data_IF_260662658491
#
_entry.id   IF_260662658491
#
_cell.length_a   1.000
_cell.length_b   1.000
_cell.length_c   1.000
_cell.angle_alpha   90.00
_cell.angle_beta   90.00
_cell.angle_gamma   90.00
#
_symmetry.space_group_name_H-M   'P 1'
#
loop_
_entity.id
_entity.type
_entity.pdbx_description
1 polymer ?
#
# COMPACT_ATOMS: atom_id res chain seq x y z
N UNK A 1 0.08 4.93 27.93
CA UNK A 1 2.06 4.85 28.65
C UNK A 1 1.71 5.97 29.65
N UNK A 2 2.22 5.71 30.98
CA UNK A 2 2.72 6.78 32.03
C UNK A 2 3.88 7.20 31.54
N UNK A 3 3.73 8.67 31.17
CA UNK A 3 5.39 9.50 30.51
C UNK A 3 6.24 9.54 31.71
N UNK A 4 5.89 9.60 32.89
CA UNK A 4 7.25 9.02 34.49
C UNK A 4 7.82 7.64 34.40
N UNK A 5 7.29 7.12 33.55
CA UNK A 5 8.06 5.43 33.78
C UNK A 5 9.30 5.57 32.38
N UNK A 6 9.21 6.65 31.45
CA UNK A 6 10.19 6.83 30.79
C UNK A 6 11.56 6.70 31.10
N UNK A 7 12.18 5.87 30.76
CA UNK A 7 13.88 6.15 31.24
C UNK A 7 14.96 7.01 30.03
N UNK A 8 14.38 8.22 30.41
CA UNK A 8 15.56 9.43 28.97
C UNK A 8 17.00 9.05 29.41
N UNK A 9 17.56 8.88 28.03
CA UNK A 9 19.14 8.63 28.02
C UNK A 9 19.55 9.91 28.64
N UNK A 10 20.78 10.21 29.14
CA UNK A 10 21.51 11.20 29.36
C UNK A 10 21.86 11.97 27.60
N UNK A 11 20.74 12.74 27.58
CA UNK A 11 21.26 13.99 26.32
C UNK A 11 22.68 14.95 26.35
N UNK A 12 23.19 14.99 25.15
CA UNK A 12 23.91 15.57 24.97
C UNK A 12 23.10 17.32 24.82
N UNK A 13 23.98 18.72 25.01
CA UNK A 13 23.31 19.86 24.34
C UNK A 13 22.89 19.16 23.08
N UNK A 14 21.98 20.28 22.25
CA UNK A 14 21.71 19.77 20.86
C UNK A 14 22.53 21.18 20.33
N UNK A 15 23.28 20.16 19.06
CA UNK A 15 24.30 21.30 18.13
C UNK A 15 23.70 20.17 16.43
N UNK A 16 24.04 21.86 15.57
CA UNK A 16 24.00 20.71 14.20
C UNK A 16 24.83 19.18 13.85
N UNK A 17 25.79 19.24 14.92
CA UNK A 17 26.84 18.03 14.43
C UNK A 17 26.14 16.61 15.36
N UNK A 18 25.54 16.69 16.55
CA UNK A 18 25.01 15.81 17.25
C UNK A 18 23.48 15.61 17.23
N UNK A 19 23.00 16.37 17.17
CA UNK A 19 21.55 16.27 17.48
C UNK A 19 21.26 14.73 16.48
N UNK A 20 21.66 13.87 15.09
CA UNK A 20 21.43 13.07 15.28
C UNK A 20 21.48 12.10 16.25
N UNK A 21 22.45 11.92 16.69
CA UNK A 21 22.81 10.92 17.49
C UNK A 21 21.99 10.75 19.05
N UNK A 22 21.99 11.85 19.16
CA UNK A 22 20.78 12.39 20.58
C UNK A 22 19.52 11.81 19.85
N UNK A 23 18.68 12.07 18.66
CA UNK A 23 17.35 11.95 18.23
C UNK A 23 17.37 10.31 17.90
N UNK A 24 18.26 9.67 17.34
CA UNK A 24 18.66 7.96 17.20
C UNK A 24 18.82 7.24 18.84
N UNK A 25 19.21 8.08 19.70
CA UNK A 25 19.28 7.75 21.20
C UNK A 25 17.54 7.27 21.51
N UNK A 26 17.12 8.57 21.44
CA UNK A 26 15.78 8.95 22.27
C UNK A 26 14.12 7.89 21.49
N UNK A 27 14.60 7.33 20.25
CA UNK A 27 13.90 6.73 18.92
C UNK A 27 13.99 5.29 19.26
N UNK A 28 15.52 4.81 20.33
CA UNK A 28 15.65 3.71 20.07
C UNK A 28 15.44 2.91 21.40
N UNK A 29 14.49 3.73 22.48
CA UNK A 29 13.78 3.11 23.63
C UNK A 29 12.86 1.73 23.70
N UNK A 30 12.85 1.21 22.48
CA UNK A 30 11.65 0.07 21.97
C UNK A 30 12.71 -1.45 22.76
N UNK A 31 11.65 -2.08 22.82
CA UNK A 31 12.59 -3.20 23.23
C UNK A 31 13.02 -4.60 21.45
N UNK A 32 12.37 -4.06 20.69
CA UNK A 32 12.33 -4.60 19.36
C UNK A 32 14.11 -4.14 18.66
N UNK A 33 14.97 -4.93 18.65
CA UNK A 33 16.37 -4.70 18.06
C UNK A 33 16.28 -4.14 16.66
N UNK A 34 15.09 -5.23 16.14
CA UNK A 34 15.36 -4.76 14.80
C UNK A 34 14.30 -3.72 14.41
N UNK A 35 13.35 -2.92 15.07
CA UNK A 35 12.97 -1.49 15.36
C UNK A 35 13.53 -0.41 15.08
N UNK A 36 15.25 -1.02 16.91
CA UNK A 36 15.59 0.13 16.63
C UNK A 36 16.32 0.09 15.63
N UNK A 37 16.88 -0.48 14.80
CA UNK A 37 18.13 -0.61 13.40
C UNK A 37 16.80 0.04 12.54
N UNK A 38 15.79 -0.20 12.27
CA UNK A 38 14.89 0.50 11.27
C UNK A 38 15.05 2.01 11.91
N UNK A 39 14.53 2.60 12.46
CA UNK A 39 14.53 3.81 12.93
C UNK A 39 15.44 4.33 13.10
N UNK A 40 16.92 3.87 13.44
CA UNK A 40 18.58 4.18 13.79
C UNK A 40 18.48 4.76 12.19
N UNK A 41 18.30 4.10 11.26
CA UNK A 41 18.55 4.15 9.99
C UNK A 41 17.39 5.03 8.82
N UNK A 42 16.50 5.20 9.81
CA UNK A 42 15.13 6.40 9.08
C UNK A 42 15.72 7.90 9.52
N UNK A 43 16.20 7.83 10.85
CA UNK A 43 16.55 9.11 11.56
C UNK A 43 17.81 9.89 10.55
N UNK A 44 19.09 8.70 10.62
CA UNK A 44 19.85 8.97 9.53
C UNK A 44 19.62 9.54 8.31
N UNK A 45 19.42 8.84 7.85
CA UNK A 45 19.01 9.54 6.18
C UNK A 45 18.18 10.43 6.47
N UNK A 46 16.97 10.62 7.20
CA UNK A 46 15.82 11.87 7.19
C UNK A 46 16.88 12.95 7.15
N UNK A 47 17.87 13.07 8.29
CA UNK A 47 19.06 14.09 8.83
C UNK A 47 19.67 14.49 7.91
N UNK A 48 20.31 13.55 7.10
CA UNK A 48 21.19 13.45 5.92
C UNK A 48 20.77 14.36 4.68
N UNK A 49 19.45 13.65 4.22
CA UNK A 49 18.64 14.60 3.53
C UNK A 49 18.13 16.09 3.86
N UNK A 50 18.17 16.55 4.72
CA UNK A 50 17.67 17.46 5.07
C UNK A 50 19.68 18.68 5.06
N UNK A 51 20.56 17.70 5.56
CA UNK A 51 21.78 19.06 5.52
C UNK A 51 22.65 18.59 4.28
N UNK A 52 21.75 17.52 3.55
CA UNK A 52 22.14 17.72 1.68
C UNK A 52 21.38 18.44 0.80
N UNK A 53 20.44 18.81 1.77
CA UNK A 53 19.27 19.70 0.47
C UNK A 53 19.18 21.53 1.29
N UNK A 54 20.00 21.58 2.16
CA UNK A 54 19.60 22.69 3.21
C UNK A 54 18.40 23.22 3.44
N UNK A 55 17.52 22.07 3.65
CA UNK A 55 16.31 22.51 3.82
C UNK A 55 15.99 23.83 4.75
N UNK A 56 15.26 24.68 3.64
CA UNK A 56 14.77 25.76 4.83
C UNK A 56 13.50 25.43 5.06
N UNK A 57 13.64 26.52 6.31
CA UNK A 57 11.84 26.50 7.26
C UNK A 57 11.10 26.48 6.33
N UNK A 58 10.58 27.24 5.14
CA UNK A 58 9.43 27.18 4.23
C UNK A 58 9.40 25.78 3.76
N UNK A 59 10.48 25.50 2.79
CA UNK A 59 10.30 23.93 2.39
C UNK A 59 9.77 22.53 3.27
N UNK A 60 10.73 23.32 4.45
CA UNK A 60 9.99 22.33 6.00
C UNK A 60 8.86 22.25 6.52
N UNK A 61 8.02 23.76 6.47
CA UNK A 61 6.70 23.85 7.00
C UNK A 61 5.60 23.58 5.76
N UNK A 62 6.32 23.34 3.98
CA UNK A 62 5.28 22.94 3.33
C UNK A 62 5.26 21.27 3.27
N UNK A 63 6.71 20.42 3.04
CA UNK A 63 6.50 18.92 3.71
C UNK A 63 5.70 18.63 4.63
N UNK A 64 5.12 19.46 5.51
CA UNK A 64 4.52 19.39 6.97
C UNK A 64 3.07 19.33 6.40
N UNK A 65 3.01 20.14 5.83
CA UNK A 65 1.55 20.84 5.16
C UNK A 65 1.16 20.11 4.81
N UNK A 66 2.49 19.38 3.66
CA UNK A 66 1.47 18.39 2.24
C UNK A 66 1.20 16.80 3.07
N UNK A 67 2.48 16.27 4.23
CA UNK A 67 2.01 15.00 5.03
C UNK A 67 0.41 15.23 5.76
N UNK A 68 0.11 16.39 6.37
CA UNK A 68 -1.21 16.57 6.81
C UNK A 68 -2.39 16.32 6.02
N UNK A 69 -1.72 17.34 4.75
CA UNK A 69 -3.02 17.26 3.48
C UNK A 69 -3.83 15.50 3.45
N UNK A 70 -2.32 14.86 3.44
CA UNK A 70 -2.47 13.64 2.57
C UNK A 70 -3.42 12.60 3.79
N UNK A 71 -2.64 12.98 5.24
CA UNK A 71 -3.41 12.94 5.94
C UNK A 71 -4.98 12.97 6.77
N UNK A 72 -5.29 14.18 6.23
CA UNK A 72 -6.83 14.85 6.34
C UNK A 72 -7.48 14.20 5.14
N UNK A 73 -6.82 13.61 3.87
CA UNK A 73 -7.93 12.91 2.85
C UNK A 73 -7.98 11.35 3.19
N UNK A 74 -7.36 10.49 4.17
CA UNK A 74 -7.43 9.45 4.55
C UNK A 74 -8.42 9.10 5.56
N UNK A 75 -9.51 7.78 4.74
CA UNK A 75 -10.82 7.64 5.40
C UNK A 75 -10.30 6.08 5.49
N UNK A 76 -11.94 5.28 6.62
CA UNK A 76 -11.59 3.89 6.35
C UNK A 76 -11.69 3.00 4.64
N UNK A 77 -11.63 3.75 3.87
CA UNK A 77 -11.46 2.95 3.15
C UNK A 77 -10.87 3.73 1.75
N UNK A 78 -9.91 4.77 2.09
CA UNK A 78 -9.03 5.45 1.76
C UNK A 78 -7.99 6.15 1.88
N UNK A 79 -6.50 5.39 1.66
CA UNK A 79 -5.32 5.45 2.33
C UNK A 79 -3.93 6.08 1.34
N UNK A 80 -4.18 7.53 1.76
CA UNK A 80 -3.05 8.43 0.79
C UNK A 80 -1.62 8.02 1.15
N UNK A 81 -1.36 7.33 3.00
CA UNK A 81 0.04 6.94 2.63
C UNK A 81 0.40 6.34 2.73
N UNK A 82 -1.06 5.18 1.70
CA UNK A 82 0.01 3.85 1.15
C UNK A 82 0.24 4.57 -0.19
N UNK A 83 -1.10 5.22 -1.37
CA UNK A 83 -0.55 6.02 -2.01
C UNK A 83 1.09 6.38 -2.73
N UNK A 84 0.95 7.60 -1.21
CA UNK A 84 2.16 7.92 -1.20
C UNK A 84 3.40 7.37 -1.17
N UNK A 85 3.73 6.33 -0.59
CA UNK A 85 4.41 4.94 -0.47
C UNK A 85 4.58 4.52 -1.92
N UNK A 86 3.61 3.99 -2.62
CA UNK A 86 3.55 3.36 -4.02
C UNK A 86 3.99 3.83 -4.92
N UNK A 87 4.39 5.91 -5.03
CA UNK A 87 5.03 6.64 -5.53
C UNK A 87 6.60 6.68 -5.54
N UNK A 88 6.60 6.84 -4.23
CA UNK A 88 8.35 7.07 -3.64
C UNK A 88 8.91 5.21 -3.50
N UNK A 89 8.44 4.32 -3.01
CA UNK A 89 8.63 3.21 -2.90
C UNK A 89 7.86 2.13 -3.44
N UNK A 90 8.01 1.59 -4.79
CA UNK A 90 7.54 0.47 -5.77
C UNK A 90 7.99 -0.77 -5.27
N UNK A 91 8.46 -1.42 -4.24
CA UNK A 91 9.31 -2.27 -4.28
C UNK A 91 8.79 -3.09 -3.19
N UNK A 92 8.07 -4.51 -3.65
CA UNK A 92 8.03 -5.66 -2.49
C UNK A 92 9.26 -6.82 -2.91
N UNK A 93 9.49 -7.07 -2.21
CA UNK A 93 10.53 -8.23 -2.79
C UNK A 93 9.99 -9.43 -2.63
N UNK A 94 10.03 -10.06 -3.43
CA UNK A 94 9.21 -11.54 -3.93
C UNK A 94 9.99 -12.79 -4.01
N UNK A 95 10.53 -14.28 -4.06
CA UNK A 95 10.75 -15.01 -4.01
C UNK A 95 11.46 -15.32 -5.79
N UNK A 96 12.36 -15.53 -5.92
CA UNK A 96 13.24 -16.19 -6.92
C UNK A 96 12.11 -16.89 -7.95
N UNK A 97 11.63 -17.08 -9.11
CA UNK A 97 10.09 -17.69 -9.49
C UNK A 97 8.97 -17.18 -9.29
N UNK A 98 8.52 -16.61 -8.31
CA UNK A 98 7.53 -16.32 -8.32
C UNK A 98 6.73 -15.31 -9.30
N UNK A 99 5.77 -15.29 -9.70
CA UNK A 99 5.34 -13.72 -9.94
C UNK A 99 5.71 -12.21 -9.35
N UNK A 100 6.09 -11.59 -9.85
CA UNK A 100 6.48 -10.29 -9.46
C UNK A 100 5.52 -9.43 -8.64
N UNK A 101 5.56 -8.87 -7.32
CA UNK A 101 4.73 -8.71 -6.40
C UNK A 101 4.28 -6.75 -6.82
N UNK A 102 3.42 -6.22 -6.37
CA UNK A 102 2.97 -4.89 -6.67
C UNK A 102 2.50 -4.57 -5.35
N UNK A 103 2.23 -3.44 -4.93
CA UNK A 103 1.62 -2.29 -4.08
C UNK A 103 0.16 -2.87 -4.09
N UNK A 104 -0.26 -2.83 -3.07
CA UNK A 104 -1.79 -3.37 -3.14
C UNK A 104 -2.62 -2.19 -3.37
N UNK A 105 -2.15 -1.03 -3.15
CA UNK A 105 -2.82 0.07 -3.56
C UNK A 105 -4.25 0.09 -2.46
N UNK A 106 -4.71 1.23 -2.43
CA UNK A 106 -5.69 2.08 -1.29
C UNK A 106 -7.21 1.56 -1.46
N UNK A 107 -7.25 0.55 -2.26
CA UNK A 107 -8.99 0.61 -2.53
C UNK A 107 -9.52 -0.93 -3.11
N UNK A 108 -8.55 -1.85 -2.32
CA UNK A 108 -8.53 -3.41 -1.48
C UNK A 108 -9.89 -3.05 -0.51
N UNK A 109 -10.92 -3.84 -0.85
CA UNK A 109 -11.92 -3.94 0.47
C UNK A 109 -12.20 -5.70 1.07
N UNK A 110 -13.01 -5.56 1.87
CA UNK A 110 -13.39 -7.38 2.14
C UNK A 110 -14.71 -7.59 2.15
N UNK A 111 -15.54 -6.99 1.42
CA UNK A 111 -16.66 -7.20 1.08
C UNK A 111 -16.88 -7.59 -0.05
N UNK A 112 -15.91 -8.02 -1.42
CA UNK A 112 -15.79 -8.96 -2.23
C UNK A 112 -16.69 -10.19 -2.38
N UNK A 113 -17.41 -10.37 -3.11
CA UNK A 113 -18.31 -11.62 -3.15
C UNK A 113 -17.76 -13.16 -3.60
N UNK A 114 -17.60 -13.90 -3.43
CA UNK A 114 -16.92 -15.21 -3.64
C UNK A 114 -17.98 -15.90 -4.94
N UNK A 115 -17.47 -15.98 -6.15
CA UNK A 115 -18.09 -16.54 -7.52
C UNK A 115 -17.30 -17.58 -7.79
N UNK A 116 -18.09 -18.26 -8.55
CA UNK A 116 -17.66 -19.50 -9.17
C UNK A 116 -16.89 -18.82 -10.54
N UNK A 117 -16.48 -20.28 -10.59
CA UNK A 117 -15.57 -19.58 -12.36
C UNK A 117 -16.23 -19.27 -13.50
N UNK A 118 -15.92 -18.60 -14.45
CA UNK A 118 -17.04 -17.84 -15.19
C UNK A 118 -17.77 -16.90 -14.81
N UNK A 119 -18.41 -16.51 -13.61
CA UNK A 119 -19.12 -15.09 -13.75
C UNK A 119 -18.00 -13.62 -13.99
N UNK A 120 -19.43 -12.77 -13.80
CA UNK A 120 -18.96 -11.51 -14.26
C UNK A 120 -18.55 -10.37 -13.20
N UNK A 121 -17.56 -9.94 -12.99
CA UNK A 121 -17.52 -9.22 -11.26
C UNK A 121 -17.68 -7.90 -11.87
N UNK A 122 -17.82 -7.59 -12.86
CA UNK A 122 -18.46 -6.04 -13.29
C UNK A 122 -20.39 -6.16 -13.71
N UNK A 123 -20.65 -5.07 -13.34
CA UNK A 123 -21.96 -4.64 -13.63
C UNK A 123 -22.14 -3.38 -14.59
N UNK A 124 -21.42 -2.87 -14.97
CA UNK A 124 -20.77 -1.15 -16.20
C UNK A 124 -21.44 -1.41 -17.31
N UNK A 125 -22.26 -1.23 -18.03
CA UNK A 125 -22.75 -1.13 -19.10
C UNK A 125 -22.09 -0.76 -20.44
N UNK A 126 -21.16 -0.24 -19.67
CA UNK A 126 -19.86 0.79 -20.71
C UNK A 126 -19.02 0.05 -20.76
N UNK A 127 -19.10 -0.43 -20.31
CA UNK A 127 -17.13 -1.29 -20.26
C UNK A 127 -17.11 -2.16 -21.39
N UNK A 128 -15.84 -2.56 -21.94
CA UNK A 128 -15.56 -3.59 -23.05
C UNK A 128 -15.69 -4.60 -22.42
N UNK A 129 -16.10 -5.73 -22.65
CA UNK A 129 -16.05 -6.95 -22.37
C UNK A 129 -14.43 -7.48 -22.02
N UNK A 130 -13.92 -8.19 -21.52
CA UNK A 130 -12.40 -8.90 -20.71
C UNK A 130 -12.94 -10.04 -20.81
N UNK A 131 -12.39 -11.25 -21.14
CA UNK A 131 -11.65 -12.66 -20.81
C UNK A 131 -10.73 -12.73 -19.95
N UNK A 132 -10.64 -12.92 -18.62
CA UNK A 132 -9.51 -13.50 -17.94
C UNK A 132 -9.08 -14.73 -17.61
N UNK A 133 -8.24 -15.28 -18.12
CA UNK A 133 -8.06 -16.97 -17.55
C UNK A 133 -6.87 -16.94 -17.75
N UNK A 134 -6.41 -17.52 -16.02
CA UNK A 134 -5.04 -17.67 -14.85
C UNK A 134 -4.95 -18.93 -14.81
N UNK A 135 -3.89 -19.65 -14.44
CA UNK A 135 -3.63 -20.45 -14.25
C UNK A 135 -2.30 -20.31 -13.44
N UNK A 136 -2.66 -20.56 -11.97
CA UNK A 136 -2.24 -20.77 -10.50
C UNK A 136 -1.04 -22.45 -10.27
N UNK A 137 0.45 -21.66 -10.43
CA UNK A 137 1.34 -22.89 -10.21
C UNK A 137 1.83 -22.17 -8.80
N UNK A 138 3.05 -23.57 -8.41
CA UNK A 138 4.12 -23.20 -7.47
C UNK A 138 5.44 -23.01 -8.12
N UNK A 139 6.28 -22.67 -7.70
CA UNK A 139 7.84 -22.13 -7.97
C UNK A 139 8.34 -23.71 -9.19
N UNK A 140 7.98 -25.08 -9.00
CA UNK A 140 8.18 -26.01 -9.81
C UNK A 140 7.62 -25.88 -10.51
N UNK A 141 6.18 -25.31 -11.30
CA UNK A 141 5.30 -25.48 -12.04
C UNK A 141 3.59 -26.46 -11.51
N UNK A 142 3.69 -26.71 -10.47
CA UNK A 142 2.69 -27.47 -10.06
C UNK A 142 1.66 -26.94 -9.74
N UNK A 143 0.52 -27.19 -10.36
CA UNK A 143 -0.69 -26.67 -10.13
C UNK A 143 -1.22 -26.35 -8.78
N UNK A 144 -1.94 -25.38 -8.14
CA UNK A 144 -2.43 -25.47 -6.92
C UNK A 144 -4.04 -24.89 -6.53
N UNK A 145 -4.38 -26.06 -6.10
CA UNK A 145 -5.98 -26.09 -6.28
C UNK A 145 -6.42 -25.36 -4.70
N UNK A 146 -7.53 -24.84 -4.80
CA UNK A 146 -8.46 -24.70 -3.44
C UNK A 146 -7.77 -23.02 -2.95
N UNK A 147 -6.56 -22.22 -3.66
CA UNK A 147 -6.40 -20.60 -3.29
C UNK A 147 -7.44 -20.00 -3.21
N UNK A 148 -7.87 -18.89 -2.64
CA UNK A 148 -8.66 -17.91 -2.57
C UNK A 148 -7.80 -16.95 -3.39
N UNK A 149 -8.35 -16.18 -4.38
CA UNK A 149 -7.75 -15.33 -5.72
C UNK A 149 -8.81 -13.84 -5.12
N UNK A 150 -8.07 -12.77 -4.77
CA UNK A 150 -9.26 -11.54 -4.54
C UNK A 150 -9.03 -10.73 -5.46
N UNK A 151 -9.62 -10.00 -6.03
CA UNK A 151 -9.72 -9.47 -7.63
C UNK A 151 -10.36 -7.94 -7.56
N UNK A 152 -10.17 -6.95 -7.85
CA UNK A 152 -10.50 -5.86 -7.97
C UNK A 152 -10.21 -5.11 -9.02
N UNK A 153 -11.22 -4.28 -10.14
CA UNK A 153 -10.81 -3.48 -11.04
C UNK A 153 -11.52 -2.39 -10.95
N UNK A 154 -11.23 -1.16 -11.67
CA UNK A 154 -11.71 0.58 -12.17
C UNK A 154 -12.87 0.05 -13.22
N UNK A 155 -14.22 0.54 -13.04
CA UNK A 155 -15.47 0.94 -13.87
C UNK A 155 -14.99 1.40 -15.45
N UNK A 156 -15.88 1.45 -16.31
CA UNK A 156 -15.19 2.25 -17.34
C UNK A 156 -14.67 3.61 -17.52
N UNK A 157 -15.36 4.17 -16.53
CA UNK A 157 -14.87 5.42 -15.94
C UNK A 157 -13.31 5.83 -15.91
N UNK A 158 -12.66 4.43 -14.92
CA UNK A 158 -11.55 4.87 -13.92
C UNK A 158 -11.57 4.83 -13.22
N UNK A 159 -12.88 4.39 -12.12
CA UNK A 159 -13.00 4.84 -10.57
C UNK A 159 -13.58 3.47 -10.39
N UNK A 160 -12.61 3.31 -9.10
CA UNK A 160 -13.26 2.05 -8.41
C UNK A 160 -14.94 2.20 -7.57
N UNK A 161 -15.70 1.19 -7.45
CA UNK A 161 -16.62 1.27 -6.57
C UNK A 161 -16.61 2.32 -5.37
N UNK A 162 -16.03 1.75 -4.15
CA UNK A 162 -15.67 2.52 -3.06
C UNK A 162 -15.86 3.87 -3.44
N UNK A 163 -14.73 4.56 -4.66
CA UNK A 163 -14.69 5.93 -4.66
C UNK A 163 -15.87 6.44 -5.14
N UNK A 164 -17.65 5.92 -4.74
CA UNK A 164 -19.04 6.93 -5.12
C UNK A 164 -19.05 6.76 -3.82
N UNK A 165 -19.71 8.07 -3.91
CA UNK A 165 -20.63 8.37 -2.34
C UNK A 165 -21.98 7.50 -2.20
N UNK A 166 -22.35 7.31 -3.35
CA UNK A 166 -23.67 6.12 -3.20
C UNK A 166 -23.40 5.01 -3.77
N UNK A 167 -22.15 4.25 -3.27
CA UNK A 167 -21.60 2.78 -3.17
C UNK A 167 -23.28 1.80 -2.48
N UNK A 168 -23.65 1.14 -3.76
CA UNK A 168 -24.61 0.15 -2.42
C UNK A 168 -24.30 -0.95 -2.44
N UNK A 169 -23.20 -1.58 -3.23
CA UNK A 169 -22.17 -2.77 -2.73
C UNK A 169 -21.64 -2.60 -3.22
N UNK A 170 -20.27 -4.18 -3.23
CA UNK A 170 -19.34 -4.39 -3.92
C UNK A 170 -19.55 -4.65 -5.64
N UNK A 171 -19.22 -3.85 -6.95
CA UNK A 171 -18.88 -3.80 -8.08
C UNK A 171 -17.56 -3.91 -8.66
N UNK A 172 -17.04 -4.34 -9.77
CA UNK A 172 -15.75 -4.52 -9.96
C UNK A 172 -14.91 -5.20 -9.18
N UNK A 173 -15.54 -6.13 -8.37
CA UNK A 173 -14.63 -7.11 -7.76
C UNK A 173 -15.14 -8.48 -7.10
N UNK A 174 -14.32 -9.43 -6.96
CA UNK A 174 -15.17 -10.78 -6.72
C UNK A 174 -13.76 -11.50 -6.14
N UNK A 175 -13.84 -12.54 -5.33
CA UNK A 175 -13.13 -13.72 -4.67
C UNK A 175 -13.59 -14.83 -5.54
N UNK A 176 -12.51 -15.62 -6.26
CA UNK A 176 -12.56 -16.69 -6.62
C UNK A 176 -11.79 -17.78 -5.87
N UNK A 177 -12.17 -19.35 -6.39
CA UNK A 177 -10.99 -19.89 -5.94
C UNK A 177 -10.42 -20.84 -7.23
N UNK A 178 -9.26 -21.42 -7.07
CA UNK A 178 -8.38 -22.18 -8.42
C UNK A 178 -9.10 -23.47 -8.35
N UNK A 179 -9.43 -24.35 -9.33
CA UNK A 179 -9.51 -25.91 -9.52
C UNK A 179 -8.19 -26.66 -9.01
N UNK A 180 -8.18 -27.74 -9.62
CA UNK A 180 -7.47 -28.79 -9.54
C UNK A 180 -6.04 -28.49 -10.11
N UNK A 181 -6.57 -28.09 -11.16
CA UNK A 181 -5.88 -27.75 -12.47
C UNK A 181 -4.98 -26.50 -12.05
N UNK A 182 -5.68 -25.72 -11.28
CA UNK A 182 -4.64 -24.84 -10.77
C UNK A 182 -5.63 -23.19 -11.93
N UNK A 183 -6.42 -23.80 -12.44
CA UNK A 183 -7.45 -22.98 -13.47
C UNK A 183 -8.23 -22.30 -12.51
N UNK A 184 -8.41 -20.79 -12.98
CA UNK A 184 -9.70 -20.03 -12.54
C UNK A 184 -9.79 -18.84 -13.64
N UNK A 185 -11.04 -17.95 -13.53
CA UNK A 185 -11.34 -17.26 -15.21
C UNK A 185 -12.60 -16.94 -14.80
N UNK A 186 -12.83 -15.72 -15.14
CA UNK A 186 -13.71 -14.44 -15.12
C UNK A 186 -14.17 -13.76 -16.04
N UNK A 187 -15.16 -13.23 -16.40
CA UNK A 187 -15.65 -12.32 -17.42
C UNK A 187 -15.20 -10.66 -16.22
N UNK A 188 -14.54 -9.71 -17.24
CA UNK A 188 -14.16 -8.46 -16.40
C UNK A 188 -14.75 -7.42 -17.59
N UNK A 189 -14.03 -6.03 -17.57
CA UNK A 189 -14.16 -5.08 -18.64
C UNK A 189 -12.85 -4.87 -18.92
N UNK A 190 -12.17 -4.01 -19.32
CA UNK A 190 -11.30 -3.84 -20.40
C UNK A 190 -10.65 -2.23 -19.58
N UNK A 191 -10.10 -2.25 -18.41
CA UNK A 191 -9.84 -1.84 -17.38
C UNK A 191 -8.99 -0.42 -18.30
N UNK A 192 -9.13 0.98 -17.91
CA UNK A 192 -9.25 2.41 -18.61
C UNK A 192 -7.46 2.69 -17.48
N UNK A 193 -6.87 3.02 -18.04
CA UNK A 193 -5.54 4.02 -17.36
C UNK A 193 -6.30 4.96 -16.40
N UNK A 194 -6.09 4.71 -15.27
CA UNK A 194 -6.58 6.26 -14.17
C UNK A 194 -5.77 7.33 -14.43
N UNK A 195 -6.69 8.42 -14.63
CA UNK A 195 -6.25 9.59 -15.06
C UNK A 195 -5.69 10.17 -13.69
N UNK A 196 -4.13 10.12 -13.38
CA UNK A 196 -3.23 10.86 -12.25
C UNK A 196 -3.78 12.19 -12.20
N UNK A 197 -4.97 12.50 -11.69
CA UNK A 197 -6.06 13.90 -11.67
C UNK A 197 -6.04 13.78 -10.07
N UNK A 198 -4.77 14.77 -9.42
CA UNK A 198 -5.00 14.96 -8.21
C UNK A 198 -6.09 16.16 -7.72
#
# INVERSE_FOLDING_TARGET
MDPSLVKIPPMKDLTAENITENVITINSLCEDERMKYVLERLVTHLHDFARETRLSSDEWMTGLRFLTEVGQICTDVRQEFILLSDVLVSITPNPPGSTEGTVLGPFHTHDAEEMPAGDSMSHDPKGEPLLVVCNLRDTNGKPIEGVKIDIWETDSSGHYDVQYAGREGPDGRCIMRSDKEGVFWFKAITSRAIPDSA
#
